data_IF_767272970035
#
_entry.id   IF_767272970035
#
_cell.length_a   1.000
_cell.length_b   1.000
_cell.length_c   1.000
_cell.angle_alpha   90.00
_cell.angle_beta   90.00
_cell.angle_gamma   90.00
#
_symmetry.space_group_name_H-M   'P 1'
#
loop_
_entity.id
_entity.type
_entity.pdbx_description
1 polymer ?
#
# COMPACT_ATOMS: atom_id res chain seq x y z
N UNK A 1 -21.28 -9.70 29.28
CA UNK A 1 -20.67 -8.57 28.40
C UNK A 1 -20.67 -9.04 27.56
N UNK A 2 -21.31 -9.15 26.45
CA UNK A 2 -21.25 -10.22 25.00
C UNK A 2 -20.43 -8.99 24.01
N UNK A 3 -19.47 -9.55 24.41
CA UNK A 3 -18.14 -8.50 23.03
C UNK A 3 -19.30 -8.96 21.51
N UNK A 4 -19.96 -7.73 20.75
CA UNK A 4 -19.83 -7.34 19.44
C UNK A 4 -19.00 -7.94 18.59
N UNK A 5 -18.80 -8.97 18.21
CA UNK A 5 -18.06 -9.09 17.43
C UNK A 5 -18.19 -8.96 16.10
N UNK A 6 -17.00 -8.98 15.43
CA UNK A 6 -17.28 -8.19 13.73
C UNK A 6 -18.16 -9.17 12.62
N UNK A 7 -18.78 -8.45 12.18
CA UNK A 7 -19.81 -9.41 11.25
C UNK A 7 -19.37 -9.57 9.93
N UNK A 8 -18.33 -10.58 9.99
CA UNK A 8 -17.33 -11.00 9.07
C UNK A 8 -18.37 -11.05 7.57
N UNK A 9 -19.30 -11.76 7.50
CA UNK A 9 -20.17 -11.65 6.37
C UNK A 9 -20.84 -10.65 5.63
N UNK A 10 -21.35 -9.44 6.62
CA UNK A 10 -21.75 -8.46 6.20
C UNK A 10 -20.87 -7.70 5.68
N UNK A 11 -19.75 -7.76 6.48
CA UNK A 11 -18.56 -6.49 5.89
C UNK A 11 -18.23 -7.35 4.51
N UNK A 12 -17.60 -8.37 3.81
CA UNK A 12 -17.59 -8.98 3.54
C UNK A 12 -18.71 -9.04 1.76
N UNK A 13 -19.81 -8.87 2.46
CA UNK A 13 -20.78 -8.49 1.55
C UNK A 13 -20.81 -6.73 1.06
N UNK A 14 -20.97 -6.36 2.07
CA UNK A 14 -20.51 -4.88 1.46
C UNK A 14 -19.29 -3.73 0.67
N UNK A 15 -18.11 -4.97 1.44
CA UNK A 15 -17.05 -4.71 0.59
C UNK A 15 -17.32 -5.23 -0.94
N UNK A 16 -17.69 -6.29 -1.48
CA UNK A 16 -17.98 -6.84 -2.86
C UNK A 16 -18.59 -5.60 -3.45
N UNK A 17 -20.03 -5.22 -2.76
CA UNK A 17 -21.15 -4.44 -3.08
C UNK A 17 -20.18 -3.34 -4.27
N UNK A 18 -19.84 -2.26 -3.25
CA UNK A 18 -18.47 -1.32 -3.04
C UNK A 18 -17.35 -1.49 -4.01
N UNK A 19 -17.07 -2.70 -4.04
CA UNK A 19 -15.56 -3.05 -5.16
C UNK A 19 -16.38 -3.26 -6.83
N UNK A 20 -17.53 -3.76 -6.79
CA UNK A 20 -18.36 -4.02 -7.79
C UNK A 20 -18.38 -2.82 -8.54
N UNK A 21 -19.21 -1.94 -7.79
CA UNK A 21 -19.97 -0.23 -8.06
C UNK A 21 -19.02 0.19 -8.61
N UNK A 22 -18.04 0.25 -8.01
CA UNK A 22 -16.47 1.20 -8.37
C UNK A 22 -15.64 1.05 -9.36
N UNK A 23 -15.53 -0.47 -9.44
CA UNK A 23 -14.80 -1.30 -10.71
C UNK A 23 -16.02 -0.97 -12.09
N UNK A 24 -17.36 -0.69 -12.00
CA UNK A 24 -18.12 -0.52 -12.80
C UNK A 24 -18.24 1.21 -13.40
N UNK A 25 -17.88 1.99 -12.40
CA UNK A 25 -18.09 3.47 -12.84
C UNK A 25 -17.00 4.42 -13.45
N UNK A 26 -15.75 3.24 -13.91
CA UNK A 26 -14.57 3.77 -14.84
C UNK A 26 -13.63 4.72 -14.45
N UNK A 27 -13.94 5.53 -13.10
CA UNK A 27 -13.11 6.59 -12.67
C UNK A 27 -11.86 5.70 -11.73
N UNK A 28 -11.86 4.75 -11.75
CA UNK A 28 -10.54 3.84 -10.77
C UNK A 28 -9.51 3.64 -11.77
N UNK A 29 -8.23 4.03 -11.60
CA UNK A 29 -7.26 4.47 -12.17
C UNK A 29 -6.25 2.84 -11.57
N UNK A 30 -6.26 1.92 -12.60
CA UNK A 30 -5.58 1.17 -13.17
C UNK A 30 -6.05 -0.12 -11.63
N UNK A 31 -7.49 -0.51 -11.81
CA UNK A 31 -8.14 -1.48 -10.79
C UNK A 31 -6.98 -2.49 -10.88
N UNK A 32 -6.70 -3.20 -10.12
CA UNK A 32 -5.27 -4.42 -10.24
C UNK A 32 -6.26 -5.84 -10.38
N UNK A 33 -8.17 -5.69 -9.92
CA UNK A 33 -8.11 -6.96 -10.13
C UNK A 33 -8.75 -6.78 -11.54
N UNK A 34 -8.69 -5.85 -12.31
CA UNK A 34 -8.82 -6.02 -13.61
C UNK A 34 -7.58 -6.40 -14.55
N UNK A 35 -6.78 -6.48 -13.33
CA UNK A 35 -5.12 -6.28 -14.49
C UNK A 35 -5.10 -7.55 -15.01
N UNK A 36 -5.39 -7.36 -16.73
CA UNK A 36 -5.08 -8.84 -17.73
C UNK A 36 -4.40 -8.55 -17.95
N UNK A 37 -3.17 -9.30 -18.29
CA UNK A 37 -1.68 -9.51 -18.71
C UNK A 37 -1.67 -9.16 -19.67
N UNK A 38 -2.60 -9.72 -20.97
CA UNK A 38 -2.68 -9.08 -22.57
C UNK A 38 -2.57 -7.79 -22.81
N UNK A 39 -3.24 -7.13 -21.84
CA UNK A 39 -4.03 -5.66 -22.27
C UNK A 39 -2.62 -4.86 -21.45
N UNK A 40 -2.11 -5.32 -20.34
CA UNK A 40 -1.01 -4.61 -19.71
C UNK A 40 0.12 -4.24 -20.19
N UNK A 41 0.89 -5.77 -20.43
CA UNK A 41 1.84 -5.42 -21.55
C UNK A 41 2.00 -4.81 -22.62
N UNK A 42 0.89 -3.94 -23.37
CA UNK A 42 1.18 -2.75 -24.23
C UNK A 42 1.15 -1.42 -23.59
N UNK A 43 0.45 -1.35 -22.29
CA UNK A 43 0.56 -0.04 -21.48
C UNK A 43 1.77 0.01 -20.64
N UNK A 44 2.19 -0.96 -19.78
CA UNK A 44 3.43 -0.81 -18.60
C UNK A 44 4.55 -1.64 -19.63
N UNK A 45 5.47 -0.79 -18.78
CA UNK A 45 6.82 -1.22 -18.97
C UNK A 45 7.76 -1.59 -17.96
N UNK A 46 8.75 -1.61 -17.49
CA UNK A 46 9.57 -1.44 -16.18
C UNK A 46 10.89 -1.03 -16.74
N UNK A 47 11.12 -0.22 -15.96
CA UNK A 47 12.50 0.47 -15.75
C UNK A 47 13.41 0.73 -14.68
N UNK A 48 14.55 0.87 -14.59
CA UNK A 48 15.28 0.11 -13.45
C UNK A 48 16.27 1.26 -13.30
N UNK A 49 16.18 1.49 -11.69
CA UNK A 49 16.78 2.95 -11.17
C UNK A 49 18.11 2.74 -9.95
N UNK A 50 18.90 3.29 -9.60
CA UNK A 50 19.90 2.53 -8.50
C UNK A 50 19.15 3.21 -7.24
N UNK A 51 19.53 1.78 -6.27
CA UNK A 51 18.67 1.95 -5.25
C UNK A 51 19.79 1.60 -4.17
N UNK A 52 19.38 2.17 -2.56
CA UNK A 52 20.67 1.63 -1.58
C UNK A 52 20.33 0.20 -1.80
N UNK A 53 21.23 -0.67 -1.41
CA UNK A 53 21.10 -2.08 -1.71
C UNK A 53 21.54 -2.64 -2.83
N UNK A 54 20.98 -2.11 -4.26
CA UNK A 54 21.15 -2.78 -5.42
C UNK A 54 20.11 -2.03 -6.30
N UNK A 55 19.76 -2.94 -7.39
CA UNK A 55 18.90 -2.01 -8.33
C UNK A 55 17.33 -2.09 -8.04
N UNK A 56 16.23 -1.25 -8.40
CA UNK A 56 14.98 -1.27 -8.35
C UNK A 56 14.53 -1.10 -9.29
N UNK A 57 13.48 -1.83 -9.41
CA UNK A 57 12.74 -1.83 -10.82
C UNK A 57 11.23 -1.31 -10.85
N UNK A 58 10.60 -0.19 -11.60
CA UNK A 58 9.49 0.19 -11.27
C UNK A 58 8.47 -0.34 -12.45
N UNK A 59 7.63 -0.52 -12.40
CA UNK A 59 6.40 -0.05 -13.46
C UNK A 59 5.68 1.01 -13.86
N UNK A 60 5.93 1.85 -15.10
CA UNK A 60 5.79 2.54 -15.82
C UNK A 60 5.18 2.72 -17.01
N UNK A 61 4.24 3.82 -17.35
CA UNK A 61 3.56 4.05 -18.56
C UNK A 61 4.27 3.39 -19.37
N UNK A 62 4.15 3.07 -20.77
CA UNK A 62 4.86 3.11 -21.83
C UNK A 62 4.41 3.97 -22.82
N UNK A 63 4.93 4.88 -22.71
CA UNK A 63 4.99 6.68 -23.62
C UNK A 63 5.55 6.36 -24.98
N UNK A 64 5.99 5.01 -25.67
CA UNK A 64 6.50 5.14 -27.23
C UNK A 64 8.07 5.83 -27.05
N UNK A 65 8.89 6.44 -26.23
CA UNK A 65 10.21 6.71 -26.01
C UNK A 65 10.06 7.89 -26.11
N UNK A 66 8.92 8.45 -25.16
CA UNK A 66 9.54 10.16 -24.97
C UNK A 66 9.90 9.93 -23.14
N UNK A 67 10.82 10.84 -22.50
CA UNK A 67 11.75 10.62 -21.30
C UNK A 67 11.09 11.05 -20.28
N UNK A 68 9.40 11.00 -20.19
CA UNK A 68 8.98 11.21 -19.27
C UNK A 68 7.63 9.72 -18.63
N UNK A 69 8.32 8.85 -18.36
CA UNK A 69 7.27 7.64 -18.04
C UNK A 69 7.43 7.44 -16.64
N UNK A 70 6.39 7.82 -16.28
CA UNK A 70 5.42 8.11 -14.76
C UNK A 70 5.11 6.60 -14.42
N UNK A 71 5.12 6.81 -13.04
CA UNK A 71 4.96 5.27 -11.84
C UNK A 71 3.61 4.80 -12.09
N UNK A 72 3.39 3.97 -12.59
CA UNK A 72 1.84 3.49 -12.85
C UNK A 72 1.39 3.08 -11.27
N UNK A 73 0.27 4.22 -10.85
CA UNK A 73 -0.24 3.76 -9.49
C UNK A 73 -1.91 2.64 -9.69
N UNK A 74 -1.72 1.87 -8.91
CA UNK A 74 -2.85 0.51 -9.03
C UNK A 74 -3.76 1.20 -7.91
N UNK A 75 -4.98 0.53 -7.79
CA UNK A 75 -6.09 0.55 -6.65
C UNK A 75 -6.64 -0.64 -6.50
N UNK A 76 -7.15 -0.88 -5.01
CA UNK A 76 -7.44 -2.04 -4.46
C UNK A 76 -8.41 -1.66 -3.41
N UNK A 77 -9.70 -2.37 -3.45
CA UNK A 77 -10.31 -1.84 -2.26
C UNK A 77 -10.22 -3.21 -0.79
N UNK A 78 -10.37 -2.93 0.18
CA UNK A 78 -10.33 -4.19 1.28
C UNK A 78 -10.67 -3.22 2.04
N UNK A 79 -10.46 -4.51 3.77
CA UNK A 79 -10.78 -4.09 5.42
C UNK A 79 -9.52 -4.10 5.57
N UNK A 80 -9.54 -3.12 6.24
CA UNK A 80 -8.44 -2.80 7.02
C UNK A 80 -8.37 -3.57 8.11
N UNK A 81 -7.78 -5.06 8.56
CA UNK A 81 -7.52 -5.71 9.22
C UNK A 81 -6.22 -5.17 10.34
N UNK A 82 -5.43 -4.01 10.40
CA UNK A 82 -4.28 -3.66 10.51
C UNK A 82 -3.63 -2.48 10.47
N UNK A 83 -3.69 -1.40 10.89
CA UNK A 83 -3.24 -0.21 10.53
C UNK A 83 -1.97 0.07 11.69
N UNK A 84 -1.26 0.85 11.49
CA UNK A 84 -0.25 2.04 11.80
C UNK A 84 -0.31 3.20 10.98
N UNK A 85 -1.07 4.26 11.27
CA UNK A 85 -0.91 5.35 10.87
C UNK A 85 -0.68 6.40 11.71
N UNK A 86 -0.30 7.56 11.39
CA UNK A 86 -0.16 9.14 12.02
C UNK A 86 -1.93 9.17 12.39
N UNK A 87 -1.75 9.96 14.06
CA UNK A 87 -0.52 11.09 14.05
C UNK A 87 0.23 10.12 14.83
N UNK A 88 1.62 10.92 15.21
CA UNK A 88 2.38 10.36 15.93
C UNK A 88 2.82 11.27 17.34
N UNK A 89 2.28 10.24 17.94
CA UNK A 89 2.12 11.26 19.46
C UNK A 89 2.67 10.69 20.38
N UNK A 90 3.35 9.87 20.27
CA UNK A 90 4.68 9.19 21.23
C UNK A 90 5.76 9.00 20.77
N UNK A 91 6.54 8.88 21.40
CA UNK A 91 8.37 8.99 21.02
C UNK A 91 8.28 7.41 20.79
N UNK A 92 9.33 6.93 19.73
CA UNK A 92 9.93 5.89 19.61
C UNK A 92 11.64 5.64 20.21
N UNK A 93 10.98 3.98 20.69
CA UNK A 93 11.55 3.33 21.58
C UNK A 93 13.03 3.76 20.90
N UNK A 94 14.18 3.67 22.09
CA UNK A 94 15.85 3.80 22.18
C UNK A 94 16.67 3.01 20.75
N UNK A 95 15.93 1.83 20.56
CA UNK A 95 16.66 0.44 19.95
C UNK A 95 15.77 1.25 18.20
N UNK A 96 14.49 1.78 17.66
CA UNK A 96 14.10 1.76 17.09
C UNK A 96 14.85 3.08 15.51
N UNK A 97 14.86 2.28 14.97
CA UNK A 97 15.51 2.99 13.36
C UNK A 97 15.07 3.89 12.84
N UNK A 98 15.17 5.45 12.99
CA UNK A 98 14.39 6.10 11.60
C UNK A 98 14.22 5.37 10.49
N UNK A 99 15.44 4.86 9.85
CA UNK A 99 15.43 4.40 8.43
C UNK A 99 13.89 3.39 8.46
N UNK A 100 13.71 2.73 9.76
CA UNK A 100 12.94 1.28 9.46
C UNK A 100 11.31 2.26 9.66
N UNK A 101 11.35 3.59 10.01
CA UNK A 101 9.71 4.01 10.40
C UNK A 101 9.00 4.16 8.70
N UNK A 102 7.76 3.77 9.05
CA UNK A 102 6.89 3.37 7.80
C UNK A 102 5.63 3.85 8.30
N UNK A 103 4.79 4.17 7.24
CA UNK A 103 3.13 4.04 7.62
C UNK A 103 2.76 2.84 6.66
N UNK A 104 1.95 2.16 7.69
CA UNK A 104 1.32 0.52 7.02
C UNK A 104 0.01 0.31 7.04
N UNK A 105 -0.93 -0.40 6.46
CA UNK A 105 -1.94 -0.63 6.22
C UNK A 105 -1.85 -2.62 5.97
N UNK A 106 -2.35 -3.27 6.88
CA UNK A 106 -3.01 -4.96 6.34
C UNK A 106 -4.27 -4.90 5.60
N UNK A 107 -4.56 -5.49 4.84
CA UNK A 107 -5.73 -5.40 4.20
C UNK A 107 -6.07 -7.05 3.75
N UNK A 108 -7.74 -7.32 3.93
CA UNK A 108 -8.30 -8.46 3.69
C UNK A 108 -9.53 -8.05 2.79
N UNK A 109 -9.48 -9.15 2.12
CA UNK A 109 -11.07 -9.13 1.56
C UNK A 109 -12.13 -9.94 2.12
N UNK A 110 -11.39 -11.07 2.87
CA UNK A 110 -12.38 -11.64 3.93
C UNK A 110 -13.19 -12.86 2.91
N UNK A 111 -12.40 -12.97 1.55
CA UNK A 111 -12.77 -13.93 0.82
C UNK A 111 -13.87 -13.31 -0.11
N UNK A 112 -13.83 -12.25 -0.77
CA UNK A 112 -14.62 -11.57 -1.79
C UNK A 112 -14.02 -11.83 -3.05
N UNK A 113 -14.62 -12.10 -4.35
CA UNK A 113 -14.40 -12.50 -5.34
C UNK A 113 -13.25 -11.37 -5.96
N UNK A 114 -14.11 -10.55 -5.46
CA UNK A 114 -13.40 -9.28 -6.58
C UNK A 114 -11.65 -9.17 -5.55
N UNK A 115 -11.43 -8.54 -4.25
CA UNK A 115 -10.13 -9.34 -3.63
C UNK A 115 -9.57 -10.37 -4.14
N UNK A 116 -9.85 -11.19 -4.01
CA UNK A 116 -9.10 -13.03 -5.02
C UNK A 116 -8.52 -11.94 -6.12
N UNK A 117 -9.26 -11.55 -7.06
CA UNK A 117 -9.20 -11.90 -8.59
C UNK A 117 -8.07 -10.38 -8.19
N UNK A 118 -8.03 -9.35 -7.24
CA UNK A 118 -6.71 -8.59 -6.99
C UNK A 118 -5.69 -9.22 -6.58
N UNK A 119 -5.75 -9.67 -6.33
CA UNK A 119 -4.21 -11.01 -5.75
C UNK A 119 -4.27 -11.53 -6.45
N UNK A 120 -4.60 -11.89 -7.39
CA UNK A 120 -4.24 -12.63 -8.74
C UNK A 120 -3.58 -11.75 -9.68
N UNK A 121 -4.27 -10.35 -9.72
CA UNK A 121 -3.44 -9.58 -10.81
C UNK A 121 -1.72 -8.73 -9.96
N UNK A 122 -1.77 -8.88 -8.98
CA UNK A 122 -0.95 -8.92 -8.24
C UNK A 122 0.35 -9.61 -8.44
N UNK A 123 -0.10 -11.08 -8.30
CA UNK A 123 1.04 -11.95 -9.35
C UNK A 123 1.33 -11.47 -10.18
N UNK A 124 0.36 -11.48 -11.34
CA UNK A 124 0.86 -11.33 -12.86
C UNK A 124 2.06 -9.53 -12.67
N UNK A 125 1.41 -8.67 -11.97
CA UNK A 125 2.24 -7.64 -11.70
C UNK A 125 3.86 -8.04 -11.25
N UNK A 126 3.77 -8.91 -9.97
CA UNK A 126 4.69 -9.20 -9.59
C UNK A 126 6.03 -10.26 -10.65
N UNK A 127 4.99 -10.59 -11.68
CA UNK A 127 5.70 -11.54 -12.72
C UNK A 127 6.39 -10.29 -13.94
N UNK A 128 5.68 -9.38 -13.96
CA UNK A 128 6.16 -8.40 -14.79
C UNK A 128 7.08 -7.64 -14.68
N UNK A 129 7.57 -7.41 -13.53
CA UNK A 129 8.52 -7.07 -12.26
C UNK A 129 9.69 -7.48 -12.81
N UNK A 130 9.68 -9.28 -12.75
CA UNK A 130 10.52 -10.05 -12.92
C UNK A 130 10.73 -10.47 -14.12
N UNK A 131 9.99 -9.70 -15.50
CA UNK A 131 10.74 -10.75 -16.68
C UNK A 131 11.57 -10.54 -17.03
N UNK A 132 13.49 -9.80 -16.92
CA UNK A 132 13.95 -9.70 -16.54
C UNK A 132 15.04 -10.42 -15.54
N UNK A 133 14.38 -11.48 -14.88
CA UNK A 133 15.37 -11.76 -13.47
C UNK A 133 15.11 -12.89 -13.77
N UNK A 134 16.30 -13.84 -13.18
CA UNK A 134 16.40 -14.89 -13.35
C UNK A 134 16.02 -15.20 -11.44
N UNK A 135 14.90 -14.70 -11.13
CA UNK A 135 14.26 -15.13 -9.36
C UNK A 135 12.78 -15.12 -9.38
N UNK A 136 12.24 -16.15 -8.31
CA UNK A 136 10.70 -16.44 -8.42
C UNK A 136 10.22 -15.29 -7.58
N UNK A 137 9.15 -15.46 -8.55
CA UNK A 137 7.91 -14.92 -7.75
C UNK A 137 7.77 -15.04 -6.13
N UNK A 138 7.51 -14.45 -5.30
CA UNK A 138 7.40 -14.76 -3.95
C UNK A 138 5.88 -13.90 -3.70
N UNK A 139 5.39 -14.95 -2.54
CA UNK A 139 3.74 -14.73 -2.12
C UNK A 139 3.67 -12.82 -1.58
N UNK A 140 3.06 -12.52 -2.23
CA UNK A 140 2.89 -10.74 -1.50
C UNK A 140 1.72 -10.60 -0.87
N UNK A 141 0.89 -11.74 -0.74
CA UNK A 141 -0.13 -12.19 0.16
C UNK A 141 0.30 -13.17 1.54
N UNK A 142 -0.72 -12.73 2.44
CA UNK A 142 -0.09 -14.10 3.41
C UNK A 142 -1.72 -14.32 3.83
N UNK A 143 -1.62 -15.60 4.80
CA UNK A 143 -2.38 -16.50 5.62
C UNK A 143 -2.38 -15.78 6.92
N UNK A 144 -3.63 -15.22 7.48
CA UNK A 144 -3.67 -14.86 9.06
C UNK A 144 -5.39 -15.06 9.09
N UNK A 145 -5.73 -16.00 10.14
CA UNK A 145 -6.30 -16.43 10.44
C UNK A 145 -7.59 -16.99 8.86
N UNK A 146 -6.51 -18.03 8.10
CA UNK A 146 -7.97 -18.38 7.18
C UNK A 146 -8.04 -17.46 5.85
N UNK A 147 -7.79 -16.09 5.85
CA UNK A 147 -8.05 -15.49 4.82
C UNK A 147 -6.83 -14.96 4.29
N UNK A 148 -6.69 -14.27 2.88
CA UNK A 148 -5.58 -13.55 2.05
C UNK A 148 -5.89 -12.16 3.05
N UNK A 149 -4.30 -11.84 3.05
CA UNK A 149 -4.08 -10.53 3.80
C UNK A 149 -3.24 -10.37 2.79
N UNK A 150 -2.76 -8.58 2.91
CA UNK A 150 -1.71 -7.83 1.92
C UNK A 150 -1.64 -6.59 2.69
N UNK A 151 -0.06 -6.29 3.05
CA UNK A 151 0.26 -5.34 3.66
C UNK A 151 0.63 -4.41 2.34
N UNK A 152 0.89 -2.91 2.68
CA UNK A 152 0.72 -2.04 1.91
C UNK A 152 1.64 -1.05 3.27
N UNK A 153 2.49 -0.40 2.31
CA UNK A 153 3.65 0.57 3.50
C UNK A 153 4.27 1.38 2.35
N UNK A 154 4.63 2.50 3.19
CA UNK A 154 5.08 3.15 2.50
C UNK A 154 6.18 4.48 3.76
N UNK A 155 7.53 4.70 3.35
CA UNK A 155 8.17 5.27 4.53
C UNK A 155 8.31 6.45 4.78
N UNK A 156 8.45 7.13 6.12
CA UNK A 156 8.34 8.55 6.24
C UNK A 156 9.53 9.08 5.53
N UNK A 157 10.94 8.52 6.14
CA UNK A 157 12.14 9.19 5.11
C UNK A 157 12.60 8.21 4.28
N UNK A 158 13.62 8.83 3.15
CA UNK A 158 14.82 8.37 2.07
C UNK A 158 15.64 8.95 2.86
N UNK A 159 16.63 8.53 2.24
CA UNK A 159 17.95 8.77 2.72
C UNK A 159 18.60 10.34 2.12
N UNK A 160 19.02 11.15 2.33
CA UNK A 160 19.30 11.83 1.39
C UNK A 160 20.36 11.95 0.22
N UNK A 161 21.27 10.70 0.22
CA UNK A 161 21.68 10.75 -0.82
C UNK A 161 21.32 9.69 -1.76
N UNK A 162 20.18 9.37 -1.70
CA UNK A 162 19.15 8.58 -2.61
C UNK A 162 17.51 9.76 -3.13
N UNK A 163 17.56 10.98 -2.01
CA UNK A 163 16.85 11.36 -2.95
C UNK A 163 16.64 12.39 -3.58
N UNK A 164 17.93 12.07 -4.88
CA UNK A 164 18.08 12.83 -5.84
C UNK A 164 17.94 14.25 -5.64
N UNK A 165 19.14 14.71 -4.88
CA UNK A 165 18.52 16.33 -3.71
C UNK A 165 17.10 16.75 -3.79
N UNK A 166 16.37 16.16 -3.87
CA UNK A 166 14.64 16.46 -3.28
C UNK A 166 15.04 17.20 -1.64
N UNK A 167 14.25 18.41 -1.77
CA UNK A 167 14.62 19.24 -0.75
C UNK A 167 13.47 18.21 0.92
N UNK A 168 14.03 18.71 2.10
CA UNK A 168 12.94 17.95 2.79
C UNK A 168 12.20 18.74 3.30
N UNK A 169 10.79 18.01 2.90
CA UNK A 169 9.44 18.54 3.14
C UNK A 169 8.64 18.01 4.75
N UNK A 170 8.68 19.28 5.53
CA UNK A 170 7.81 18.99 6.89
C UNK A 170 6.88 18.21 6.67
N UNK A 171 6.46 17.28 8.09
CA UNK A 171 5.28 16.68 8.40
C UNK A 171 4.68 18.13 8.49
N UNK A 172 3.03 17.62 8.38
CA UNK A 172 2.06 19.11 9.21
C UNK A 172 1.22 18.11 10.27
N UNK A 173 0.64 19.18 11.00
CA UNK A 173 0.00 18.63 12.32
C UNK A 173 -0.45 17.80 12.33
N UNK A 174 -1.41 17.00 10.99
CA UNK A 174 -2.61 15.60 11.20
C UNK A 174 -1.59 14.55 10.97
N UNK A 175 -0.12 14.65 10.78
CA UNK A 175 0.99 13.81 10.77
C UNK A 175 2.13 13.69 12.21
N UNK A 176 2.53 14.79 12.44
CA UNK A 176 3.51 15.02 13.49
C UNK A 176 3.38 15.69 14.55
N UNK A 177 1.91 15.99 15.46
CA UNK A 177 1.77 17.29 15.90
C UNK A 177 2.11 17.43 17.20
N UNK A 178 3.59 16.42 17.37
CA UNK A 178 4.43 17.24 18.55
C UNK A 178 5.36 17.33 18.26
N UNK A 179 6.23 17.23 16.91
CA UNK A 179 7.63 17.05 16.30
C UNK A 179 8.35 15.98 16.63
N UNK A 180 7.73 14.93 16.47
CA UNK A 180 8.47 13.68 16.99
C UNK A 180 8.96 13.14 15.80
N UNK A 181 8.51 12.92 14.93
CA UNK A 181 8.78 12.17 13.41
C UNK A 181 10.74 13.60 12.91
N UNK A 182 10.07 14.54 13.23
CA UNK A 182 10.79 15.72 12.54
C UNK A 182 11.95 15.67 13.49
N UNK A 183 12.04 15.21 14.77
CA UNK A 183 13.05 15.40 16.02
C UNK A 183 13.86 13.99 15.62
N UNK A 184 13.31 12.69 15.31
CA UNK A 184 13.83 11.77 14.75
C UNK A 184 14.09 11.48 13.49
N UNK A 185 14.16 12.47 12.24
CA UNK A 185 15.14 12.37 11.29
C UNK A 185 16.24 12.41 11.17
N UNK A 186 17.04 13.11 12.44
CA UNK A 186 18.15 13.39 12.21
C UNK A 186 19.32 14.57 10.96
N UNK A 187 19.89 14.41 10.78
CA UNK A 187 20.64 15.20 9.38
C UNK A 187 20.49 14.57 8.06
N UNK A 188 21.14 12.86 8.24
CA UNK A 188 20.38 11.94 7.04
C UNK A 188 19.70 11.62 5.86
N UNK A 189 18.34 11.89 6.43
CA UNK A 189 17.14 11.38 5.97
C UNK A 189 16.16 13.11 5.47
N UNK A 190 15.58 12.31 5.00
CA UNK A 190 14.48 13.73 4.41
C UNK A 190 13.11 12.76 4.05
N UNK A 191 12.34 13.79 4.53
CA UNK A 191 10.79 13.34 3.90
C UNK A 191 10.67 14.10 2.63
N UNK A 192 10.26 13.53 1.80
CA UNK A 192 9.70 14.44 0.15
C UNK A 192 8.49 13.70 -0.10
N UNK A 193 8.11 14.36 -1.39
CA UNK A 193 7.11 13.98 -2.13
C UNK A 193 6.64 12.39 -2.12
N UNK A 194 7.39 11.50 -2.70
CA UNK A 194 7.49 10.06 -2.35
C UNK A 194 7.13 9.55 -1.20
N UNK A 195 7.44 9.85 -0.25
CA UNK A 195 7.38 9.28 1.19
C UNK A 195 5.81 9.86 1.61
N UNK A 196 5.23 10.88 0.82
CA UNK A 196 3.68 11.01 1.26
C UNK A 196 2.29 10.03 1.39
N UNK A 197 1.62 10.04 2.00
CA UNK A 197 0.57 9.25 1.42
C UNK A 197 -0.73 10.41 2.17
N UNK A 198 -1.39 10.54 0.83
CA UNK A 198 -3.09 11.05 1.30
C UNK A 198 -3.86 10.71 1.83
N UNK A 199 -5.07 11.30 2.21
CA UNK A 199 -5.61 10.01 3.00
C UNK A 199 -7.37 11.01 2.64
N UNK A 200 -8.03 10.77 2.18
CA UNK A 200 -9.50 10.84 1.50
C UNK A 200 -10.57 9.87 2.69
N UNK A 201 -12.15 10.73 2.34
CA UNK A 201 -12.72 10.05 2.50
C UNK A 201 -14.28 10.68 1.63
N UNK A 202 -15.01 9.29 1.17
CA UNK A 202 -15.96 9.22 0.41
C UNK A 202 -17.16 9.93 0.95
N UNK A 203 -17.89 11.32 0.65
CA UNK A 203 -18.89 12.25 0.94
C UNK A 203 -20.34 11.35 0.44
N UNK A 204 -20.89 11.22 1.37
CA UNK A 204 -21.78 10.65 1.45
C UNK A 204 -23.23 10.99 0.95
N UNK A 205 -23.27 12.66 1.12
CA UNK A 205 -24.24 13.53 1.01
C UNK A 205 -23.89 14.05 -0.77
N UNK A 206 -23.21 13.71 -1.10
CA UNK A 206 -22.98 14.51 -2.63
C UNK A 206 -23.40 13.55 -3.82
N UNK A 207 -23.77 13.98 -5.10
CA UNK A 207 -24.20 12.95 -6.24
C UNK A 207 -23.72 13.66 -6.90
N UNK A 208 -22.41 12.95 -7.73
CA UNK A 208 -21.62 13.31 -8.53
C UNK A 208 -19.79 13.65 -8.04
N UNK A 209 -18.71 14.42 -8.94
CA UNK A 209 -17.41 13.99 -8.93
C UNK A 209 -16.75 14.87 -7.72
N UNK A 210 -17.41 15.50 -6.98
CA UNK A 210 -17.35 16.11 -5.43
C UNK A 210 -17.36 14.97 -4.57
N UNK A 211 -16.99 13.85 -4.84
CA UNK A 211 -17.27 12.93 -3.80
C UNK A 211 -16.44 12.71 -2.77
N UNK A 212 -15.50 12.79 -2.72
CA UNK A 212 -13.84 12.83 -2.22
C UNK A 212 -13.67 14.00 -1.19
N UNK A 213 -13.15 13.91 0.05
CA UNK A 213 -12.81 15.32 0.88
C UNK A 213 -11.05 14.68 1.50
N UNK A 214 -10.34 15.54 1.77
CA UNK A 214 -9.43 15.41 2.22
C UNK A 214 -9.76 14.91 3.96
N UNK A 215 -9.17 13.70 4.69
CA UNK A 215 -9.31 13.34 6.00
C UNK A 215 -7.98 13.14 6.87
N UNK A 216 -8.00 13.11 8.04
CA UNK A 216 -6.97 13.18 8.52
C UNK A 216 -6.80 11.53 8.78
N UNK A 217 -5.43 11.17 9.04
CA UNK A 217 -5.27 9.57 9.09
C UNK A 217 -6.04 8.52 10.38
N UNK A 218 -5.75 10.23 11.26
CA UNK A 218 -6.98 9.50 12.75
C UNK A 218 -8.17 8.68 12.54
N UNK A 219 -8.85 9.51 11.50
CA UNK A 219 -10.04 9.09 11.41
C UNK A 219 -10.06 7.78 10.19
N UNK A 220 -8.89 6.89 10.68
CA UNK A 220 -9.33 6.01 9.52
C UNK A 220 -9.01 4.50 10.82
N UNK A 221 -9.80 3.80 10.35
CA UNK A 221 -9.21 2.15 11.88
C UNK A 221 -9.37 1.19 11.06
N UNK A 222 -9.02 0.06 12.34
CA UNK A 222 -8.88 -1.35 12.15
C UNK A 222 -10.88 -1.58 11.81
N UNK A 223 -11.15 -2.30 10.71
CA UNK A 223 -12.44 -2.48 10.49
C UNK A 223 -13.08 -1.38 9.14
N UNK A 224 -12.43 -0.80 9.02
CA UNK A 224 -12.64 0.45 7.35
C UNK A 224 -12.92 -0.59 6.23
N UNK A 225 -13.88 -0.22 5.92
CA UNK A 225 -13.76 -0.30 3.78
C UNK A 225 -12.86 0.68 3.38
N UNK A 226 -11.84 0.50 2.70
CA UNK A 226 -11.10 1.16 2.47
C UNK A 226 -11.05 0.85 0.69
N UNK A 227 -10.72 2.16 -0.15
CA UNK A 227 -9.83 1.91 -1.54
C UNK A 227 -8.16 2.65 -1.12
N UNK A 228 -7.48 1.55 -1.32
CA UNK A 228 -6.25 1.99 -1.55
C UNK A 228 -5.30 2.14 -2.90
N UNK A 229 -4.65 3.42 -3.07
CA UNK A 229 -3.63 3.50 -4.15
C UNK A 229 -2.22 2.99 -3.76
N UNK A 230 -1.76 2.04 -4.39
CA UNK A 230 0.01 1.95 -4.34
C UNK A 230 0.50 1.97 -5.77
N UNK A 231 1.73 1.79 -5.44
CA UNK A 231 2.68 1.59 -6.67
C UNK A 231 3.51 0.50 -6.42
N UNK A 232 4.04 -0.49 -7.44
CA UNK A 232 5.39 -1.63 -6.65
C UNK A 232 6.26 -1.41 -7.72
N UNK A 233 7.37 -1.84 -6.35
CA UNK A 233 8.64 -1.65 -6.72
C UNK A 233 9.59 -2.91 -6.40
N UNK A 234 10.14 -3.40 -7.31
CA UNK A 234 11.11 -4.41 -7.18
C UNK A 234 12.19 -4.12 -6.84
N UNK A 235 13.01 -4.56 -5.50
CA UNK A 235 14.18 -4.43 -5.09
C UNK A 235 15.40 -5.37 -4.86
N UNK A 236 16.45 -5.10 -5.47
CA UNK A 236 17.33 -6.34 -5.10
C UNK A 236 17.99 -6.13 -3.71
N UNK A 237 18.60 -6.94 -3.22
CA UNK A 237 18.82 -6.86 -1.48
C UNK A 237 20.08 -7.89 -2.05
N UNK A 238 21.00 -7.55 -1.45
CA UNK A 238 22.23 -7.21 -1.65
C UNK A 238 22.80 -8.23 -0.35
N UNK A 239 22.32 -9.67 -0.25
CA UNK A 239 22.79 -10.59 0.84
C UNK A 239 24.54 -10.80 0.95
N UNK A 240 24.73 -10.00 1.63
CA UNK A 240 26.48 -10.38 2.12
C UNK A 240 27.19 -11.06 2.32
N UNK A 241 26.39 -12.35 2.53
CA UNK A 241 26.94 -13.84 2.92
C UNK A 241 26.95 -15.08 2.31
N UNK A 242 25.99 -15.03 1.27
CA UNK A 242 26.10 -16.05 0.41
C UNK A 242 25.67 -16.38 -0.88
N UNK A 243 26.44 -16.52 -1.97
CA UNK A 243 25.74 -17.06 -3.08
C UNK A 243 25.44 -16.18 -4.34
N UNK A 244 25.79 -16.27 -5.66
CA UNK A 244 25.52 -15.79 -7.20
C UNK A 244 24.53 -15.26 -7.60
N UNK A 245 23.24 -15.52 -6.36
CA UNK A 245 21.96 -15.27 -6.77
C UNK A 245 21.10 -13.92 -6.05
N UNK A 246 21.42 -12.83 -7.21
CA UNK A 246 20.42 -12.03 -6.56
C UNK A 246 18.81 -12.07 -6.15
N UNK A 247 18.86 -11.86 -4.61
CA UNK A 247 17.27 -12.08 -4.46
C UNK A 247 16.38 -10.38 -4.50
N UNK A 248 15.51 -10.73 -4.39
CA UNK A 248 14.63 -9.50 -5.38
C UNK A 248 13.32 -9.61 -4.01
N UNK A 249 12.97 -8.20 -3.79
CA UNK A 249 11.82 -8.08 -2.87
C UNK A 249 10.45 -7.19 -3.43
N UNK A 250 9.61 -7.75 -3.40
CA UNK A 250 8.89 -6.86 -4.43
C UNK A 250 7.81 -6.30 -3.29
N UNK A 251 7.94 -4.77 -2.81
CA UNK A 251 7.42 -3.64 -2.07
C UNK A 251 6.47 -2.98 -2.78
N UNK A 252 5.03 -2.97 -2.01
CA UNK A 252 4.01 -1.69 -2.50
C UNK A 252 4.23 -0.95 -1.86
N UNK A 253 4.03 0.29 -2.24
CA UNK A 253 4.68 1.57 -1.97
C UNK A 253 2.79 2.09 -1.63
N UNK A 254 2.60 2.76 -0.25
CA UNK A 254 1.36 3.09 -0.02
C UNK A 254 1.83 4.27 -0.81
N UNK A 255 0.56 4.89 -1.54
CA UNK A 255 -0.05 6.13 -2.48
C UNK A 255 -0.95 6.97 -1.13
N UNK A 256 -1.91 6.35 -1.64
CA UNK A 256 -3.50 6.94 -0.76
C UNK A 256 -4.42 6.16 -0.21
N UNK A 257 -5.10 6.66 0.72
CA UNK A 257 -5.56 5.63 1.39
C UNK A 257 -7.39 6.83 1.56
N UNK A 258 -8.64 5.91 0.79
CA UNK A 258 -9.99 6.68 0.96
C UNK A 258 -10.67 5.90 1.41
N UNK A 259 -11.17 6.51 2.67
CA UNK A 259 -12.41 5.84 3.90
C UNK A 259 -13.34 5.68 2.51
N UNK A 260 -14.10 4.57 2.54
CA UNK A 260 -15.34 4.46 1.40
C UNK A 260 -16.31 4.06 2.17
N UNK A 261 -16.34 3.10 3.96
CA UNK A 261 -17.29 3.24 4.74
C UNK A 261 -16.71 2.68 5.99
N UNK A 262 -16.98 3.63 6.84
CA UNK A 262 -17.02 3.15 8.48
C UNK A 262 -17.77 2.36 9.41
N UNK A 263 -18.78 1.96 8.76
CA UNK A 263 -19.93 1.05 9.40
C UNK A 263 -19.01 0.13 10.49
N UNK A 264 -18.12 -0.61 10.04
CA UNK A 264 -17.65 -1.83 10.96
C UNK A 264 -16.54 -1.21 11.65
N UNK A 265 -16.09 0.17 12.01
CA UNK A 265 -15.07 0.73 12.65
C UNK A 265 -14.67 0.17 13.72
N UNK A 266 -13.96 0.02 14.64
CA UNK A 266 -13.60 -0.17 16.05
C UNK A 266 -14.00 -1.62 16.64
N UNK A 267 -14.37 -2.57 15.69
CA UNK A 267 -14.53 -3.64 16.01
C UNK A 267 -13.61 -4.82 15.75
N UNK A 268 -12.70 -5.29 17.17
CA UNK A 268 -11.89 -6.34 16.62
C UNK A 268 -12.04 -7.51 15.41
N UNK A 269 -11.61 -7.46 14.66
CA UNK A 269 -11.29 -8.79 13.43
C UNK A 269 -10.82 -9.39 14.31
N UNK A 270 -11.08 -10.34 14.62
CA UNK A 270 -10.66 -11.49 15.77
C UNK A 270 -10.25 -12.52 14.34
N UNK A 271 -9.85 -12.57 13.41
CA UNK A 271 -9.27 -13.66 12.84
C UNK A 271 -8.54 -15.15 13.84
N UNK A 272 -9.22 -16.05 13.94
CA UNK A 272 -8.97 -17.04 14.69
C UNK A 272 -7.71 -17.67 14.47
N UNK A 273 -6.75 -17.61 14.95
CA UNK A 273 -5.38 -18.49 14.38
C UNK A 273 -6.32 -19.73 14.69
N UNK A 274 -6.07 -20.62 13.49
CA UNK A 274 -6.00 -22.04 13.49
C UNK A 274 -4.00 -22.14 13.41
N UNK A 275 -3.79 -22.69 14.72
CA UNK A 275 -2.66 -22.81 15.27
C UNK A 275 -3.27 -24.81 15.60
N UNK A 276 -3.11 -25.37 13.78
CA UNK A 276 -2.92 -26.36 13.95
C UNK A 276 -1.45 -27.03 13.30
N UNK A 277 -0.73 -27.11 14.54
CA UNK A 277 0.47 -27.74 14.17
C UNK A 277 1.55 -27.48 13.28
#
# INVERSE_FOLDING_TARGET
>A
MLGTFYQHDQAASQLEAISTERLNTGYLVNPIAQYDKSISETRFTTTSSNSVGGVAWRITTNDGGNASAEEVVFTIHGIILQCDLPPIIRPFGKSTSPKHLQQRILLTGLGTPTFNQALDGLVRLDSLLRLNLRDTPKELAQNIGGHPTLGITNRYFTSKRMANEEEHIGFNDSIDPKGILEAFRGDTLVHTTENKVFYYRKQTHLSGDGLFSKTQPANIKNGDIVEVQFTATLIESKNRKISTKTNCITKLVLRSITLLDDTFSEVPISLAYNNNY
#
